data_IF_622201575888
#
_entry.id   IF_622201575888
#
_cell.length_a   1.000
_cell.length_b   1.000
_cell.length_c   1.000
_cell.angle_alpha   90.00
_cell.angle_beta   90.00
_cell.angle_gamma   90.00
#
_symmetry.space_group_name_H-M   'P 1'
#
loop_
_entity.id
_entity.type
_entity.pdbx_description
1 polymer ?
#
# COMPACT_ATOMS: atom_id res chain seq x y z
N UNK A 1 -12.04 2.46 -4.45
CA UNK A 1 -13.16 1.78 -4.65
C UNK A 1 -14.38 2.65 -5.23
N UNK A 2 -14.93 3.71 -3.96
CA UNK A 2 -16.09 4.86 -4.82
C UNK A 2 -15.56 5.48 -6.19
N UNK A 3 -14.02 6.12 -6.01
CA UNK A 3 -13.49 6.79 -7.23
C UNK A 3 -13.26 5.94 -8.87
N UNK A 4 -13.25 4.89 -8.24
CA UNK A 4 -12.81 4.01 -9.30
C UNK A 4 -14.46 3.55 -10.12
N UNK A 5 -15.34 2.93 -9.31
CA UNK A 5 -16.90 2.54 -10.27
C UNK A 5 -17.25 3.92 -10.65
N UNK A 6 -16.90 5.47 -9.86
CA UNK A 6 -17.21 6.62 -10.60
C UNK A 6 -16.40 6.83 -11.95
N UNK A 7 -15.21 6.55 -12.14
CA UNK A 7 -14.95 6.24 -13.63
C UNK A 7 -15.33 5.64 -14.45
N UNK A 8 -15.98 4.10 -14.05
CA UNK A 8 -17.27 3.67 -15.28
C UNK A 8 -16.38 2.49 -15.37
N UNK A 9 -15.38 2.24 -14.39
CA UNK A 9 -14.49 0.79 -14.17
C UNK A 9 -15.17 -0.47 -13.70
N UNK A 10 -16.28 -1.36 -13.81
CA UNK A 10 -16.75 -2.62 -13.94
C UNK A 10 -15.90 -2.94 -12.74
N UNK A 11 -16.78 -3.08 -11.51
CA UNK A 11 -16.33 -3.60 -10.09
C UNK A 11 -16.28 -5.26 -10.11
N UNK A 12 -16.87 -5.43 -11.05
CA UNK A 12 -16.75 -6.96 -11.06
C UNK A 12 -15.33 -7.53 -12.11
N UNK A 13 -14.54 -6.36 -12.62
CA UNK A 13 -13.71 -6.72 -13.41
C UNK A 13 -12.17 -5.95 -12.79
N UNK A 14 -12.31 -5.48 -11.67
CA UNK A 14 -11.84 -4.55 -11.07
C UNK A 14 -10.80 -6.30 -9.89
N UNK A 15 -9.55 -6.01 -9.87
CA UNK A 15 -8.65 -6.48 -8.79
C UNK A 15 -7.84 -5.59 -8.56
N UNK A 16 -7.53 -5.58 -7.06
CA UNK A 16 -6.40 -4.57 -6.21
C UNK A 16 -5.39 -5.53 -6.57
N UNK A 17 -4.27 -4.86 -6.31
CA UNK A 17 -2.67 -5.83 -5.72
C UNK A 17 -1.80 -4.21 -5.48
N UNK A 18 -0.80 -4.99 -4.52
CA UNK A 18 -0.37 -4.14 -4.01
C UNK A 18 1.19 -3.76 -4.69
N UNK A 19 1.28 -2.48 -4.79
CA UNK A 19 2.66 -2.54 -5.46
C UNK A 19 3.92 -3.16 -5.35
N UNK A 20 4.25 -3.36 -4.26
CA UNK A 20 5.89 -4.26 -4.03
C UNK A 20 5.62 -5.59 -4.47
N UNK A 21 4.24 -6.43 -4.53
CA UNK A 21 3.92 -7.81 -4.79
C UNK A 21 3.89 -7.80 -6.51
N UNK A 22 3.20 -6.71 -6.89
CA UNK A 22 3.00 -7.08 -8.25
C UNK A 22 4.49 -6.43 -9.20
N UNK A 23 4.97 -5.22 -8.51
CA UNK A 23 7.17 -5.29 -9.21
C UNK A 23 7.53 -6.42 -8.66
N UNK A 24 7.56 -7.38 -8.09
CA UNK A 24 8.47 -8.58 -7.83
C UNK A 24 7.90 -9.21 -9.07
N UNK A 25 6.56 -9.81 -9.32
CA UNK A 25 5.99 -10.74 -10.39
C UNK A 25 6.74 -10.20 -11.77
N UNK A 26 6.75 -9.21 -12.07
CA UNK A 26 7.14 -8.59 -13.01
C UNK A 26 8.66 -8.79 -13.02
N UNK A 27 9.54 -8.91 -11.95
CA UNK A 27 11.16 -9.04 -12.02
C UNK A 27 11.23 -11.07 -11.79
N UNK A 28 10.27 -11.61 -11.37
CA UNK A 28 10.34 -13.08 -11.71
C UNK A 28 10.06 -13.27 -12.73
N UNK A 29 8.91 -12.86 -13.61
CA UNK A 29 8.55 -13.12 -14.84
C UNK A 29 8.90 -12.77 -15.82
N UNK A 30 9.97 -11.62 -16.12
CA UNK A 30 10.84 -11.28 -17.56
C UNK A 30 11.45 -12.44 -17.79
N UNK A 31 11.30 -12.48 -19.42
CA UNK A 31 11.85 -13.72 -20.01
C UNK A 31 13.42 -13.53 -20.24
N UNK A 32 13.53 -12.37 -20.39
CA UNK A 32 15.25 -12.00 -21.31
C UNK A 32 16.26 -13.38 -20.67
N UNK A 33 16.21 -13.44 -19.42
CA UNK A 33 17.07 -13.70 -18.89
C UNK A 33 16.91 -14.50 -17.34
N UNK A 34 15.35 -15.46 -17.64
CA UNK A 34 15.50 -16.78 -16.63
C UNK A 34 16.42 -17.35 -15.79
N UNK A 35 17.42 -17.83 -16.56
CA UNK A 35 18.86 -17.91 -16.13
C UNK A 35 19.45 -17.38 -15.23
N UNK A 36 19.71 -16.02 -15.31
CA UNK A 36 20.65 -15.12 -14.46
C UNK A 36 20.05 -13.94 -13.26
N UNK A 37 18.45 -14.56 -12.79
CA UNK A 37 17.64 -13.72 -11.39
C UNK A 37 18.67 -14.04 -10.67
N UNK A 38 19.00 -12.47 -9.91
CA UNK A 38 19.87 -13.08 -8.62
C UNK A 38 18.75 -13.35 -7.19
N UNK A 39 17.68 -13.18 -7.53
CA UNK A 39 16.70 -14.07 -6.72
C UNK A 39 16.63 -15.49 -7.16
N UNK A 40 16.88 -16.14 -5.85
CA UNK A 40 17.31 -17.71 -5.83
C UNK A 40 15.63 -18.21 -5.51
N UNK A 41 14.77 -19.50 -5.61
CA UNK A 41 14.00 -20.23 -5.02
C UNK A 41 14.57 -20.34 -3.47
N UNK A 42 13.72 -20.18 -2.61
CA UNK A 42 13.72 -19.79 -1.06
C UNK A 42 14.48 -18.55 -0.49
N UNK A 43 15.23 -17.59 -1.72
CA UNK A 43 15.39 -16.71 -1.32
C UNK A 43 14.95 -15.30 -0.60
N UNK A 44 14.84 -15.07 0.54
CA UNK A 44 14.09 -13.66 0.86
C UNK A 44 14.60 -12.42 0.33
N UNK A 45 14.15 -11.51 0.40
CA UNK A 45 14.58 -10.44 -0.57
C UNK A 45 13.61 -8.94 0.19
N UNK A 46 14.06 -8.00 0.20
CA UNK A 46 13.18 -6.77 0.42
C UNK A 46 12.10 -5.90 -0.65
N UNK A 47 11.18 -6.09 -1.36
CA UNK A 47 10.87 -4.70 -1.98
C UNK A 47 10.82 -3.73 -1.98
N UNK A 48 11.46 -2.66 -2.32
CA UNK A 48 11.31 -0.93 -2.12
C UNK A 48 10.71 -0.68 -3.45
N UNK A 49 8.90 -0.23 -2.98
CA UNK A 49 8.67 0.45 -4.21
C UNK A 49 8.59 2.39 -3.79
N UNK A 50 9.80 2.95 -4.38
CA UNK A 50 9.83 4.23 -4.51
C UNK A 50 8.85 5.01 -5.44
N UNK A 51 7.66 5.39 -5.20
CA UNK A 51 7.19 5.99 -5.97
C UNK A 51 7.06 7.57 -5.73
N UNK A 52 5.70 8.26 -6.13
CA UNK A 52 6.07 9.77 -6.17
C UNK A 52 5.34 10.39 -5.19
N UNK A 53 4.61 9.71 -3.84
CA UNK A 53 4.02 10.20 -2.89
C UNK A 53 4.52 9.46 -1.44
N UNK A 54 4.99 7.89 -1.69
CA UNK A 54 5.09 7.03 -0.66
C UNK A 54 6.70 6.13 -1.34
N UNK A 55 7.13 5.60 0.10
CA UNK A 55 8.18 4.95 -0.64
C UNK A 55 6.78 3.14 0.61
N UNK A 56 6.89 2.32 -0.57
CA UNK A 56 6.76 1.05 -0.20
C UNK A 56 7.40 -0.43 0.04
N UNK A 57 7.71 -0.98 1.47
CA UNK A 57 8.33 -1.92 1.58
C UNK A 57 7.99 -3.38 2.16
N UNK A 58 7.82 -4.39 1.48
CA UNK A 58 7.57 -5.37 1.62
C UNK A 58 9.13 -6.16 1.84
N UNK A 59 8.73 -7.56 2.81
CA UNK A 59 9.98 -8.66 2.79
C UNK A 59 9.04 -9.54 2.10
N UNK A 60 9.86 -10.52 0.72
CA UNK A 60 8.97 -11.41 0.09
C UNK A 60 9.62 -12.90 0.42
N UNK A 61 9.35 -13.74 -0.31
CA UNK A 61 10.36 -14.71 -0.67
C UNK A 61 9.66 -15.45 -2.09
N UNK A 62 10.82 -15.96 -2.97
CA UNK A 62 10.50 -17.00 -4.01
C UNK A 62 10.09 -18.48 -3.76
N UNK A 63 8.78 -18.81 -3.65
CA UNK A 63 8.53 -19.46 -3.26
C UNK A 63 8.47 -20.71 -4.12
N UNK A 64 8.39 -21.88 -4.22
CA UNK A 64 8.18 -22.80 -5.15
C UNK A 64 7.36 -22.97 -6.29
N UNK A 65 7.20 -23.36 -7.47
CA UNK A 65 6.55 -23.10 -8.56
C UNK A 65 6.27 -21.59 -8.71
N UNK A 66 7.53 -20.93 -8.83
CA UNK A 66 7.83 -19.03 -9.44
C UNK A 66 6.61 -18.71 -8.72
N UNK A 67 6.13 -18.87 -7.43
CA UNK A 67 4.74 -17.99 -6.54
C UNK A 67 6.05 -17.15 -5.74
N UNK A 68 5.12 -15.85 -5.61
CA UNK A 68 5.53 -15.31 -4.21
C UNK A 68 4.96 -15.75 -2.61
N UNK A 69 5.90 -15.10 -2.16
CA UNK A 69 5.15 -15.55 -0.40
C UNK A 69 5.99 -14.52 0.36
N UNK A 70 4.41 -13.90 0.91
CA UNK A 70 5.08 -12.61 1.67
C UNK A 70 5.21 -13.00 3.07
N UNK A 71 6.52 -12.53 3.46
CA UNK A 71 6.82 -12.77 4.54
C UNK A 71 6.23 -12.00 5.68
N UNK A 72 6.56 -10.43 5.70
CA UNK A 72 6.15 -9.69 6.24
C UNK A 72 4.67 -8.46 5.43
N UNK A 73 4.04 -7.98 6.19
CA UNK A 73 3.44 -7.02 5.78
C UNK A 73 3.79 -5.51 5.31
N UNK A 74 3.27 -5.32 4.14
CA UNK A 74 4.15 -3.71 3.46
C UNK A 74 3.90 -2.60 4.80
N UNK A 75 4.94 -2.04 4.61
CA UNK A 75 5.42 -0.61 5.94
C UNK A 75 5.53 0.41 4.83
N UNK A 76 5.76 1.57 5.52
CA UNK A 76 6.20 2.41 4.52
C UNK A 76 6.23 3.68 5.28
N UNK A 77 6.06 4.80 4.07
CA UNK A 77 6.50 6.49 4.85
C UNK A 77 6.14 7.33 3.44
N UNK A 78 5.83 8.75 3.90
CA UNK A 78 6.60 10.12 2.77
C UNK A 78 7.30 10.40 2.33
N UNK A 79 8.48 9.27 2.07
CA UNK A 79 9.82 9.24 1.27
C UNK A 79 9.78 9.20 0.16
N UNK A 80 8.77 9.22 -0.65
CA UNK A 80 8.75 9.56 -2.26
C UNK A 80 9.41 10.65 -2.89
N UNK A 81 9.29 10.56 -3.94
CA UNK A 81 9.56 12.03 -4.81
C UNK A 81 8.99 13.08 -4.55
N UNK A 82 7.59 13.46 -3.89
CA UNK A 82 7.04 14.11 -4.13
C UNK A 82 7.76 14.97 -2.79
N UNK A 83 8.36 14.89 -1.73
CA UNK A 83 9.03 15.33 -0.93
C UNK A 83 10.49 16.08 -1.52
N UNK A 84 11.07 15.63 -2.21
CA UNK A 84 12.08 15.93 -2.98
C UNK A 84 11.54 17.33 -3.63
N UNK A 85 10.35 17.10 -4.61
CA UNK A 85 9.78 18.11 -5.38
C UNK A 85 9.40 19.52 -4.59
N UNK A 86 8.81 18.97 -3.08
CA UNK A 86 8.78 20.44 -2.42
C UNK A 86 9.99 20.98 -1.86
N UNK A 87 11.23 20.60 -1.49
CA UNK A 87 12.35 20.98 -1.32
C UNK A 87 12.95 22.00 -2.70
N UNK A 88 12.90 21.42 -3.46
CA UNK A 88 12.74 22.08 -5.20
C UNK A 88 12.12 23.25 -5.42
N UNK A 89 10.78 23.26 -5.27
CA UNK A 89 9.98 24.38 -4.86
C UNK A 89 10.09 25.39 -3.91
N UNK A 90 10.80 24.83 -3.04
CA UNK A 90 11.04 25.82 -1.77
C UNK A 90 12.07 26.16 -2.01
N UNK A 91 13.15 25.76 -2.62
CA UNK A 91 14.05 26.77 -3.27
C UNK A 91 13.59 27.24 -4.43
N UNK A 92 13.31 27.22 -5.17
CA UNK A 92 12.77 28.51 -6.36
C UNK A 92 12.30 29.79 -5.81
N UNK A 93 11.21 29.35 -4.62
CA UNK A 93 10.81 30.44 -3.40
C UNK A 93 11.23 30.81 -2.67
N UNK A 94 12.43 30.80 -2.62
CA UNK A 94 13.47 31.19 -1.95
C UNK A 94 14.38 31.94 -2.88
N UNK A 95 14.50 32.02 -4.34
CA UNK A 95 15.61 32.11 -5.31
C UNK A 95 14.50 33.24 -5.87
N UNK A 96 13.57 33.07 -6.23
CA UNK A 96 12.67 34.27 -7.01
C UNK A 96 11.55 34.73 -6.15
N UNK A 97 11.30 34.91 -4.50
CA UNK A 97 10.58 35.21 -3.87
C UNK A 97 9.42 35.06 -4.14
N UNK A 98 8.76 34.48 -2.57
CA UNK A 98 7.73 33.68 -2.41
C UNK A 98 6.35 34.23 -2.89
N UNK A 99 6.22 35.70 -2.88
CA UNK A 99 5.19 36.13 -3.20
C UNK A 99 5.31 36.24 -4.74
N UNK A 100 6.40 36.18 -5.31
CA UNK A 100 6.28 36.09 -7.33
C UNK A 100 6.02 35.16 -7.56
N UNK A 101 6.45 33.80 -6.90
CA UNK A 101 6.24 32.76 -7.55
C UNK A 101 5.14 32.03 -7.09
N UNK A 102 4.67 32.22 -5.99
CA UNK A 102 3.03 32.09 -5.42
C UNK A 102 2.30 32.47 -6.76
N UNK A 103 2.54 33.69 -7.33
CA UNK A 103 1.49 34.31 -8.16
C UNK A 103 1.42 33.14 -9.47
N UNK A 104 3.09 33.24 -9.84
CA UNK A 104 3.79 32.47 -10.99
C UNK A 104 2.97 31.31 -11.18
N UNK A 105 3.02 30.59 -10.10
CA UNK A 105 2.55 29.10 -10.07
C UNK A 105 0.84 28.81 -10.05
N UNK A 106 -0.12 30.09 -9.59
CA UNK A 106 -1.39 30.51 -10.18
C UNK A 106 -2.14 30.74 -11.69
N UNK A 107 -1.50 31.53 -11.89
CA UNK A 107 -1.69 32.22 -13.41
C UNK A 107 -0.77 31.74 -14.45
N UNK A 108 0.46 30.74 -14.64
CA UNK A 108 1.27 30.21 -15.53
C UNK A 108 1.49 28.82 -15.11
N UNK A 109 0.42 28.16 -15.20
CA UNK A 109 0.24 27.30 -15.10
C UNK A 109 1.16 25.85 -16.13
N UNK A 110 0.74 26.26 -17.31
CA UNK A 110 1.99 25.29 -17.97
C UNK A 110 3.38 25.73 -17.97
N UNK A 111 3.65 26.57 -17.97
CA UNK A 111 5.57 27.37 -17.49
C UNK A 111 5.62 26.43 -16.03
N UNK A 112 5.06 26.27 -15.38
CA UNK A 112 4.99 26.19 -14.27
C UNK A 112 5.39 24.68 -14.25
N UNK A 113 4.65 23.62 -15.04
CA UNK A 113 4.90 22.40 -15.05
C UNK A 113 5.51 22.22 -16.14
N UNK A 114 6.16 23.18 -16.99
CA UNK A 114 7.74 22.56 -17.67
C UNK A 114 8.58 22.56 -16.66
N UNK A 115 8.71 23.88 -15.68
CA UNK A 115 9.70 23.78 -14.87
C UNK A 115 9.61 22.07 -14.22
N UNK A 116 8.31 21.99 -13.13
CA UNK A 116 8.35 20.34 -13.14
C UNK A 116 9.03 19.62 -13.25
N UNK A 117 8.42 19.11 -14.69
CA UNK A 117 9.07 18.12 -16.16
C UNK A 117 10.33 18.19 -15.78
N UNK A 118 10.64 19.15 -16.04
CA UNK A 118 12.58 19.31 -16.30
C UNK A 118 13.37 19.22 -15.23
N UNK A 119 12.52 18.90 -13.76
CA UNK A 119 13.19 18.71 -12.98
C UNK A 119 13.23 17.36 -12.09
N UNK A 120 11.79 16.97 -12.81
CA UNK A 120 11.68 15.49 -12.95
C UNK A 120 12.85 14.53 -13.63
N UNK A 121 12.92 14.69 -14.87
CA UNK A 121 14.08 14.35 -15.26
C UNK A 121 15.36 14.14 -15.11
N UNK A 122 15.48 15.25 -14.62
CA UNK A 122 16.66 15.43 -14.07
C UNK A 122 17.15 14.72 -12.40
N UNK A 123 16.48 14.64 -11.98
CA UNK A 123 16.20 14.17 -10.24
C UNK A 123 16.22 12.22 -10.56
N UNK A 124 16.21 11.92 -11.82
CA UNK A 124 16.51 10.33 -12.25
C UNK A 124 17.39 10.02 -13.22
N UNK A 125 18.10 11.21 -14.01
CA UNK A 125 19.93 11.45 -14.44
C UNK A 125 20.67 10.66 -13.32
N UNK A 126 22.05 10.39 -14.06
CA UNK A 126 23.20 10.58 -13.16
C UNK A 126 23.55 12.35 -13.46
N UNK A 127 23.74 13.16 -12.69
CA UNK A 127 24.04 14.29 -12.54
C UNK A 127 25.63 14.12 -11.77
N UNK A 128 26.12 15.14 -13.18
CA UNK A 128 27.35 15.82 -12.99
C UNK A 128 27.88 17.56 -12.71
N UNK A 129 28.43 17.98 -11.86
CA UNK A 129 28.70 19.34 -11.08
C UNK A 129 27.04 19.93 -10.50
N UNK A 130 26.27 19.90 -12.10
CA UNK A 130 25.27 20.87 -11.74
C UNK A 130 24.22 21.03 -12.80
N UNK A 131 23.04 21.09 -12.23
CA UNK A 131 21.68 20.81 -13.30
C UNK A 131 21.42 22.35 -13.60
N UNK A 132 21.21 22.92 -15.20
CA UNK A 132 20.49 23.58 -15.74
C UNK A 132 18.86 23.57 -15.77
N UNK A 133 18.80 24.46 -15.10
CA UNK A 133 17.00 24.79 -15.28
C UNK A 133 16.55 25.70 -16.12
N UNK A 134 16.01 25.73 -16.74
CA UNK A 134 15.33 26.79 -18.07
C UNK A 134 14.38 27.06 -16.86
N UNK A 135 14.19 28.52 -16.41
CA UNK A 135 13.53 29.74 -16.10
C UNK A 135 12.58 30.73 -16.78
N UNK A 136 11.00 30.25 -17.52
CA UNK A 136 10.14 30.56 -18.17
C UNK A 136 10.18 32.18 -18.14
N UNK A 137 10.21 33.41 -18.87
CA UNK A 137 10.05 34.59 -19.39
C UNK A 137 8.88 34.83 -18.50
N UNK A 138 7.44 34.18 -18.34
CA UNK A 138 6.38 34.62 -17.92
C UNK A 138 6.94 34.39 -15.96
N UNK A 139 7.40 34.18 -15.34
CA UNK A 139 8.02 34.12 -14.34
C UNK A 139 8.35 35.44 -13.64
N UNK A 140 9.35 36.53 -14.62
CA UNK A 140 9.77 37.67 -14.97
C UNK A 140 8.63 38.77 -15.94
N UNK A 141 7.54 38.88 -15.74
CA UNK A 141 6.37 39.63 -16.54
C UNK A 141 5.64 40.95 -16.22
N UNK A 142 5.78 40.29 -14.39
CA UNK A 142 5.37 41.27 -14.29
C UNK A 142 5.74 42.70 -13.86
N UNK A 143 5.41 43.87 -13.84
CA UNK A 143 6.86 45.18 -13.09
C UNK A 143 7.05 45.36 -12.26
N UNK A 144 7.05 44.69 -11.06
CA UNK A 144 7.56 44.53 -9.61
C UNK A 144 8.37 43.57 -9.70
N UNK A 145 7.90 42.11 -10.75
CA UNK A 145 8.75 40.87 -10.73
C UNK A 145 9.80 41.25 -11.52
N UNK A 146 9.44 42.24 -12.76
CA UNK A 146 11.12 42.57 -12.85
C UNK A 146 12.15 43.46 -12.69
N UNK A 147 11.75 44.55 -11.81
CA UNK A 147 12.77 45.34 -10.62
C UNK A 147 13.66 44.15 -9.52
N UNK A 148 12.45 43.16 -9.22
CA UNK A 148 12.94 41.96 -8.16
C UNK A 148 14.24 41.31 -9.06
N UNK A 149 13.67 40.80 -10.29
CA UNK A 149 14.63 39.92 -10.94
C UNK A 149 15.54 41.11 -11.29
N UNK A 150 15.98 42.03 -11.61
CA UNK A 150 16.96 42.85 -11.97
C UNK A 150 18.11 43.05 -10.38
N UNK A 151 17.24 42.99 -9.64
CA UNK A 151 17.61 43.21 -8.06
C UNK A 151 19.02 41.73 -7.67
N UNK A 152 18.24 40.20 -8.27
CA UNK A 152 18.35 39.35 -7.51
C UNK A 152 19.09 38.95 -8.67
N UNK A 153 19.25 38.62 -9.63
CA UNK A 153 20.13 38.59 -10.93
C UNK A 153 21.87 38.40 -10.64
N UNK A 154 21.91 39.98 -9.94
CA UNK A 154 23.05 40.35 -9.69
C UNK A 154 23.36 39.00 -8.47
N UNK A 155 22.51 38.93 -7.60
CA UNK A 155 22.64 37.87 -6.12
C UNK A 155 22.26 36.34 -7.15
N UNK A 156 21.73 35.81 -7.90
CA UNK A 156 21.66 34.62 -8.33
C UNK A 156 22.30 34.71 -9.36
N UNK A 157 23.61 33.96 -9.85
CA UNK A 157 24.10 34.02 -11.26
C UNK A 157 23.54 33.22 -12.16
N UNK A 158 22.34 33.93 -13.21
CA UNK A 158 21.73 33.19 -14.40
C UNK A 158 22.40 32.92 -15.65
N UNK A 159 22.77 32.03 -16.36
CA UNK A 159 23.37 31.66 -17.55
C UNK A 159 21.53 31.74 -18.70
N UNK A 160 21.63 32.95 -19.39
CA UNK A 160 20.49 33.68 -20.07
C UNK A 160 19.43 33.06 -19.23
N UNK A 161 18.38 31.87 -20.08
CA UNK A 161 17.13 31.69 -19.53
C UNK A 161 17.09 30.93 -18.24
N UNK A 162 18.75 30.08 -18.14
CA UNK A 162 19.04 28.91 -17.54
C UNK A 162 19.80 29.17 -15.96
N UNK A 163 18.68 28.71 -14.88
CA UNK A 163 19.34 28.52 -13.95
C UNK A 163 20.33 27.60 -13.03
N UNK A 164 21.89 27.70 -12.93
CA UNK A 164 22.64 26.70 -12.78
C UNK A 164 22.22 26.67 -10.98
N UNK A 165 22.08 25.36 -11.08
CA UNK A 165 21.63 24.59 -9.58
C UNK A 165 23.43 23.55 -8.92
N UNK A 166 23.83 24.06 -8.17
CA UNK A 166 25.11 23.25 -7.91
C UNK A 166 24.54 21.61 -7.57
N UNK A 167 25.04 20.78 -7.60
CA UNK A 167 24.91 19.66 -7.52
C UNK A 167 24.12 19.15 -5.80
N UNK A 168 25.14 19.63 -4.78
CA UNK A 168 25.38 19.84 -3.91
C UNK A 168 24.26 20.60 -3.07
N UNK A 169 23.34 21.31 -3.37
CA UNK A 169 22.17 21.74 -3.84
C UNK A 169 21.09 20.56 -3.64
N UNK A 170 21.21 20.08 -5.01
CA UNK A 170 20.41 19.43 -5.43
C UNK A 170 20.17 17.74 -4.41
N UNK A 171 21.56 17.40 -4.09
CA UNK A 171 21.33 16.31 -3.60
C UNK A 171 20.91 16.60 -2.12
N UNK A 172 21.33 17.84 -1.48
CA UNK A 172 20.44 18.02 0.09
C UNK A 172 18.81 17.81 -0.57
N UNK A 173 18.00 17.86 -0.81
CA UNK A 173 16.77 17.93 -0.81
C UNK A 173 16.33 15.96 -1.09
N UNK A 174 17.70 15.24 -0.94
CA UNK A 174 16.83 14.12 -1.35
C UNK A 174 17.59 13.71 0.42
N UNK A 175 18.69 14.10 0.78
CA UNK A 175 19.03 13.63 2.41
C UNK A 175 18.23 13.43 2.93
N UNK A 176 17.22 14.23 3.51
CA UNK A 176 16.08 13.65 4.59
C UNK A 176 15.50 11.88 4.56
N UNK A 177 14.85 12.62 3.62
CA UNK A 177 13.88 11.78 3.19
C UNK A 177 14.44 10.39 2.84
N UNK A 178 15.48 10.08 1.77
CA UNK A 178 17.00 8.83 2.15
C UNK A 178 17.11 8.33 2.74
N UNK A 179 17.46 9.33 4.00
CA UNK A 179 17.87 9.03 5.55
C UNK A 179 16.85 8.53 6.49
N UNK A 180 15.45 8.85 6.38
CA UNK A 180 14.51 7.98 6.59
C UNK A 180 13.81 6.54 6.21
N UNK A 181 14.27 6.50 4.82
CA UNK A 181 14.23 5.45 4.01
C UNK A 181 15.05 4.11 4.61
N UNK A 182 16.48 4.84 4.76
CA UNK A 182 17.67 3.87 5.48
C UNK A 182 17.20 3.55 6.49
N UNK A 183 16.92 4.40 7.73
CA UNK A 183 16.89 4.07 8.40
C UNK A 183 15.53 2.58 8.97
N UNK A 184 14.41 3.28 8.15
CA UNK A 184 13.32 1.88 8.05
C UNK A 184 14.03 0.69 7.81
N UNK A 185 14.55 0.69 6.77
CA UNK A 185 15.20 -0.45 6.16
C UNK A 185 15.93 -1.18 7.52
N UNK A 186 16.73 -0.56 7.54
CA UNK A 186 18.35 -0.99 9.29
C UNK A 186 16.97 -1.54 10.31
N UNK A 187 16.17 -0.47 10.80
CA UNK A 187 14.81 -0.88 11.78
C UNK A 187 14.34 -2.41 11.28
N UNK A 188 13.82 -2.45 10.39
CA UNK A 188 13.43 -4.02 9.65
C UNK A 188 14.18 -4.97 9.59
N UNK A 189 15.53 -4.58 8.88
CA UNK A 189 16.13 -6.18 8.95
C UNK A 189 16.66 -6.38 10.51
N UNK A 190 17.08 -5.44 11.51
CA UNK A 190 17.09 -5.80 12.58
C UNK A 190 16.61 -7.18 13.67
N UNK A 191 15.42 -6.97 12.79
CA UNK A 191 13.85 -8.07 12.99
C UNK A 191 14.91 -9.87 13.21
N UNK A 192 14.82 -10.37 14.34
CA UNK A 192 15.60 -11.71 14.33
C UNK A 192 15.59 -12.58 13.00
N UNK A 193 13.98 -12.82 12.80
CA UNK A 193 13.18 -13.61 11.56
C UNK A 193 13.48 -12.99 9.78
N UNK A 194 14.51 -11.81 9.82
CA UNK A 194 14.70 -11.01 8.81
C UNK A 194 16.25 -10.78 8.68
N UNK A 195 17.04 -11.62 9.51
CA UNK A 195 18.60 -11.01 9.43
C UNK A 195 19.23 -12.00 8.31
N UNK A 196 18.69 -13.03 7.62
CA UNK A 196 19.12 -14.02 6.09
C UNK A 196 18.72 -12.64 5.05
N UNK A 197 17.95 -11.47 5.00
CA UNK A 197 17.43 -11.09 3.56
C UNK A 197 18.90 -10.08 3.81
N UNK A 198 19.36 -10.66 2.09
CA UNK A 198 20.98 -10.43 1.58
C UNK A 198 20.46 -9.69 0.30
N UNK A 199 18.99 -9.37 -0.07
CA UNK A 199 19.18 -8.64 -1.45
C UNK A 199 17.90 -7.65 -0.97
N UNK A 200 17.57 -6.83 -2.26
CA UNK A 200 17.10 -5.24 -2.00
C UNK A 200 16.57 -5.39 -3.42
N UNK A 201 15.38 -5.04 -3.81
CA UNK A 201 14.83 -4.97 -5.48
C UNK A 201 14.44 -3.76 -5.03
N UNK A 202 15.03 -2.09 -6.10
CA UNK A 202 14.20 -1.25 -5.84
C UNK A 202 13.26 -0.54 -7.08
N UNK A 203 12.44 -0.46 -6.95
CA UNK A 203 11.28 -0.39 -7.97
C UNK A 203 10.80 1.01 -7.99
N UNK A 204 10.04 1.82 -8.74
CA UNK A 204 9.11 2.93 -9.13
C UNK A 204 10.33 4.47 -9.72
N UNK A 205 9.19 4.61 -9.74
CA UNK A 205 9.94 5.77 -10.69
C UNK A 205 11.08 6.56 -10.18
N UNK A 206 11.63 7.04 -8.83
CA UNK A 206 12.49 7.22 -8.18
C UNK A 206 13.56 6.05 -7.68
N UNK A 207 13.25 4.92 -8.19
CA UNK A 207 14.42 4.17 -8.35
C UNK A 207 15.88 4.25 -9.18
N UNK A 208 15.35 4.90 -10.31
CA UNK A 208 16.18 5.25 -10.39
C UNK A 208 17.52 6.28 -10.84
N UNK A 209 16.81 7.22 -9.69
CA UNK A 209 18.61 7.90 -9.23
C UNK A 209 18.84 6.95 -8.76
N UNK A 210 20.47 7.93 -9.21
CA UNK A 210 21.87 7.05 -8.74
C UNK A 210 21.95 7.98 -7.44
N UNK A 211 21.52 8.86 -7.15
CA UNK A 211 22.10 9.03 -5.74
C UNK A 211 21.49 8.31 -4.72
N UNK A 212 20.11 8.06 -5.16
CA UNK A 212 19.55 6.89 -4.07
C UNK A 212 20.25 5.34 -4.24
N UNK A 213 20.44 5.39 -4.84
CA UNK A 213 21.21 3.51 -5.24
C UNK A 213 22.37 3.59 -4.63
N UNK A 214 23.14 4.66 -4.90
CA UNK A 214 24.62 5.01 -4.15
C UNK A 214 24.56 5.27 -2.21
N UNK A 215 23.54 5.87 -2.16
CA UNK A 215 23.40 6.32 -1.09
C UNK A 215 22.81 5.16 0.04
N UNK A 216 22.13 3.93 -1.00
CA UNK A 216 21.35 2.49 -0.34
C UNK A 216 22.72 1.61 0.06
N UNK A 217 23.58 1.94 -1.26
CA UNK A 217 24.85 0.83 -1.32
C UNK A 217 25.79 0.78 -0.21
N UNK A 218 25.68 2.58 -0.14
CA UNK A 218 27.15 2.98 0.70
C UNK A 218 26.59 2.83 2.10
N UNK A 219 25.67 2.30 2.53
CA UNK A 219 24.52 2.54 4.09
C UNK A 219 24.40 1.14 4.47
N UNK A 220 24.38 -0.18 3.74
CA UNK A 220 24.11 -1.28 3.49
C UNK A 220 24.57 -2.30 2.64
N UNK A 221 26.08 -2.20 2.61
CA UNK A 221 27.08 -2.56 2.10
C UNK A 221 26.67 -4.31 1.69
N UNK A 222 25.76 -4.97 2.90
CA UNK A 222 25.85 -6.56 3.04
C UNK A 222 24.90 -7.26 1.93
N UNK A 223 23.91 -6.06 1.75
CA UNK A 223 22.55 -6.01 0.95
C UNK A 223 23.30 -5.93 -0.57
N UNK A 224 22.97 -6.79 -1.37
CA UNK A 224 22.89 -6.85 -2.76
C UNK A 224 21.21 -5.82 -3.19
N UNK A 225 22.39 -4.64 -3.99
CA UNK A 225 20.80 -4.11 -4.33
C UNK A 225 20.62 -4.45 -5.91
N UNK A 226 19.45 -4.99 -6.04
CA UNK A 226 18.88 -5.09 -7.63
C UNK A 226 17.95 -4.08 -7.69
N UNK A 227 18.06 -3.05 -9.15
CA UNK A 227 17.31 -1.97 -9.90
C UNK A 227 16.86 -2.65 -10.79
N UNK A 228 15.93 -3.31 -11.13
CA UNK A 228 15.19 -3.43 -12.50
C UNK A 228 15.19 -2.85 -13.42
N UNK A 229 15.20 -3.32 -14.89
CA UNK A 229 15.13 -2.52 -16.08
C UNK A 229 13.83 -2.19 -16.37
N UNK A 230 13.55 -0.86 -16.38
CA UNK A 230 12.27 -0.19 -16.32
C UNK A 230 11.62 -0.47 -14.76
N UNK A 231 12.24 0.16 -13.66
CA UNK A 231 11.89 0.36 -12.35
C UNK A 231 10.77 1.06 -12.43
N UNK A 232 11.12 1.92 -12.97
CA UNK A 232 9.63 2.78 -13.18
C UNK A 232 8.10 2.54 -13.47
N UNK A 233 7.75 1.21 -14.58
CA UNK A 233 7.22 0.41 -14.93
C UNK A 233 6.89 -0.76 -14.50
N UNK A 234 7.38 -1.41 -13.38
CA UNK A 234 7.74 -2.67 -12.96
C UNK A 234 6.61 -3.06 -12.25
N UNK A 235 6.04 -2.10 -11.47
CA UNK A 235 4.87 -1.81 -10.75
C UNK A 235 3.54 -1.89 -11.70
N UNK A 236 3.27 -1.38 -12.88
CA UNK A 236 2.20 -1.32 -13.86
C UNK A 236 2.48 -2.44 -14.46
N UNK A 237 3.59 -3.06 -15.43
CA UNK A 237 3.99 -4.38 -16.16
C UNK A 237 3.25 -5.45 -14.93
N UNK A 238 3.92 -5.20 -13.93
CA UNK A 238 3.40 -6.60 -12.85
C UNK A 238 1.75 -6.84 -12.36
N UNK A 239 1.39 -5.58 -12.75
CA UNK A 239 -0.04 -5.34 -12.12
C UNK A 239 -0.78 -5.98 -13.25
N UNK A 240 -0.17 -6.10 -14.55
CA UNK A 240 -1.28 -6.88 -15.80
C UNK A 240 -0.93 -8.37 -15.34
N UNK A 241 0.29 -8.58 -15.48
CA UNK A 241 0.67 -10.04 -14.75
C UNK A 241 0.04 -10.64 -13.93
N UNK A 242 -0.35 -9.94 -12.52
CA UNK A 242 -1.08 -10.24 -11.68
C UNK A 242 -2.57 -10.38 -11.58
N UNK A 243 -2.93 -9.19 -12.75
CA UNK A 243 -4.45 -9.17 -13.21
C UNK A 243 -4.52 -10.74 -13.89
N UNK A 244 -3.75 -11.13 -14.49
CA UNK A 244 -4.36 -12.56 -15.60
C UNK A 244 -3.81 -13.47 -14.65
N UNK A 245 -2.72 -13.67 -13.27
CA UNK A 245 -2.36 -14.82 -12.98
C UNK A 245 -2.30 -14.85 -11.37
N UNK A 246 -3.17 -14.39 -10.93
CA UNK A 246 -3.16 -14.20 -9.12
C UNK A 246 -2.65 -14.84 -8.42
N UNK A 247 -2.68 -16.29 -9.16
CA UNK A 247 -2.26 -17.36 -8.43
C UNK A 247 -0.62 -17.62 -8.08
N UNK A 248 -0.13 -16.32 -9.03
CA UNK A 248 1.59 -16.16 -8.73
C UNK A 248 1.68 -15.79 -7.53
N UNK A 249 0.56 -15.02 -6.22
CA UNK A 249 0.64 -14.56 -4.81
C UNK A 249 0.44 -16.21 -4.59
N UNK A 250 1.23 -16.53 -3.33
CA UNK A 250 0.92 -18.08 -2.92
C UNK A 250 0.70 -17.73 -1.67
N UNK A 251 0.95 -16.84 -0.80
CA UNK A 251 0.63 -16.21 0.36
C UNK A 251 0.81 -14.66 0.83
N UNK A 252 -0.19 -14.55 1.88
CA UNK A 252 -0.21 -12.87 2.29
C UNK A 252 -0.06 -13.07 4.18
N UNK A 253 0.64 -12.15 4.73
CA UNK A 253 0.05 -11.97 6.13
C UNK A 253 -1.03 -11.20 6.31
N UNK A 254 -1.76 -11.44 7.64
CA UNK A 254 -3.17 -10.48 7.45
C UNK A 254 -2.42 -9.27 8.30
N UNK A 255 -3.25 -8.03 7.93
CA UNK A 255 -3.09 -7.40 8.37
C UNK A 255 -3.87 -6.72 9.62
N UNK A 256 -4.44 -7.89 9.79
CA UNK A 256 -5.89 -7.55 10.81
C UNK A 256 -6.37 -8.86 11.34
N UNK A 257 -6.81 -9.04 12.53
CA UNK A 257 -7.69 -10.14 12.62
C UNK A 257 -8.84 -10.03 12.03
N UNK A 258 -9.66 -11.24 11.40
CA UNK A 258 -11.05 -10.77 11.00
C UNK A 258 -11.76 -11.39 11.83
N UNK A 259 -13.32 -11.34 11.74
CA UNK A 259 -14.52 -12.01 12.09
C UNK A 259 -15.86 -11.45 12.00
N UNK A 260 -16.80 -12.14 12.42
CA UNK A 260 -18.09 -11.58 12.79
C UNK A 260 -18.55 -11.46 14.23
N UNK A 261 -19.79 -10.58 14.35
CA UNK A 261 -20.38 -10.25 15.68
C UNK A 261 -21.20 -10.92 15.21
N UNK A 262 -21.94 -12.09 16.81
CA UNK A 262 -22.06 -13.25 16.72
C UNK A 262 -22.90 -12.64 18.57
N UNK A 263 -23.67 -14.28 18.34
CA UNK A 263 -24.71 -13.95 19.69
C UNK A 263 -24.31 -15.67 20.17
N UNK A 264 -23.59 -15.95 21.52
CA UNK A 264 -23.12 -16.97 22.43
C UNK A 264 -24.41 -17.13 23.38
N UNK A 265 -24.47 -18.63 23.79
CA UNK A 265 -25.36 -18.87 24.66
C UNK A 265 -24.18 -18.36 25.86
N UNK A 266 -24.87 -17.67 27.16
CA UNK A 266 -24.04 -16.95 28.32
C UNK A 266 -23.89 -18.46 29.06
N UNK A 267 -22.62 -17.83 29.32
CA UNK A 267 -21.47 -18.70 30.21
C UNK A 267 -20.51 -17.41 31.17
N UNK A 268 -20.57 -17.56 32.47
CA UNK A 268 -20.31 -16.86 33.43
C UNK A 268 -18.68 -16.53 33.88
N UNK A 269 -18.05 -18.10 33.32
CA UNK A 269 -17.11 -17.55 33.61
C UNK A 269 -16.29 -16.65 31.72
N UNK A 270 -16.87 -17.26 30.95
CA UNK A 270 -16.24 -16.60 29.67
C UNK A 270 -16.93 -14.73 29.70
N UNK A 271 -17.98 -15.23 29.73
CA UNK A 271 -19.20 -13.69 29.37
C UNK A 271 -18.78 -12.76 30.76
N UNK A 272 -17.80 -12.75 31.56
CA UNK A 272 -17.63 -12.44 33.17
C UNK A 272 -18.19 -10.70 32.46
N UNK A 273 -19.12 -10.28 33.56
CA UNK A 273 -18.91 -8.35 33.63
C UNK A 273 -19.96 -8.30 32.09
N UNK A 274 -20.80 -9.22 31.31
CA UNK A 274 -20.92 -8.92 30.36
C UNK A 274 -22.35 -8.90 30.22
N UNK A 275 -23.59 -7.82 29.75
CA UNK A 275 -24.55 -7.62 29.55
C UNK A 275 -25.49 -8.86 29.01
N UNK A 276 -26.17 -9.43 29.13
CA UNK A 276 -26.89 -11.04 29.08
C UNK A 276 -28.45 -10.28 28.71
N UNK A 277 -28.87 -11.25 27.57
CA UNK A 277 -29.93 -11.15 27.73
C UNK A 277 -31.23 -12.50 27.25
N UNK A 278 -32.25 -12.45 27.62
CA UNK A 278 -32.92 -13.30 26.98
C UNK A 278 -33.84 -13.88 25.95
N UNK A 279 -33.43 -14.76 25.39
CA UNK A 279 -34.53 -15.38 24.19
C UNK A 279 -34.64 -16.62 24.08
N UNK A 280 -36.24 -17.02 24.20
CA UNK A 280 -36.91 -18.96 23.82
C UNK A 280 -36.27 -19.60 25.03
N UNK A 281 -36.13 -18.92 26.25
CA UNK A 281 -35.63 -19.43 27.58
C UNK A 281 -34.50 -19.67 27.64
N UNK A 282 -33.38 -19.09 26.71
CA UNK A 282 -31.59 -19.14 26.71
C UNK A 282 -31.39 -18.05 27.43
N UNK A 283 -30.07 -17.65 28.38
CA UNK A 283 -29.76 -16.33 28.15
C UNK A 283 -28.27 -16.29 27.40
N UNK A 284 -28.09 -15.28 26.54
CA UNK A 284 -27.25 -14.75 25.47
C UNK A 284 -26.45 -14.05 26.19
N UNK A 285 -25.01 -14.34 25.53
CA UNK A 285 -24.18 -12.58 25.69
C UNK A 285 -24.67 -12.24 24.03
N UNK A 286 -24.47 -10.65 23.88
CA UNK A 286 -24.28 -9.98 22.78
C UNK A 286 -22.95 -9.24 21.83
N UNK A 287 -22.37 -9.36 20.98
CA UNK A 287 -21.60 -8.39 20.63
C UNK A 287 -20.19 -9.55 20.51
N UNK A 288 -20.51 -10.94 20.80
CA UNK A 288 -19.21 -11.82 20.83
C UNK A 288 -18.55 -11.53 19.37
N UNK A 289 -16.94 -11.62 19.13
CA UNK A 289 -15.83 -11.73 18.43
C UNK A 289 -16.28 -12.93 18.12
N UNK A 290 -16.09 -13.50 17.19
CA UNK A 290 -16.20 -14.99 16.63
C UNK A 290 -15.20 -14.59 15.44
N UNK A 291 -13.65 -15.06 15.64
CA UNK A 291 -12.47 -15.27 14.80
C UNK A 291 -12.48 -15.85 13.40
N UNK A 292 -12.04 -15.61 12.77
CA UNK A 292 -11.72 -16.50 11.44
C UNK A 292 -10.77 -16.41 11.15
N UNK A 293 -9.58 -15.73 11.18
CA UNK A 293 -8.58 -15.43 10.69
C UNK A 293 -7.46 -14.27 11.30
N UNK A 294 -6.21 -14.80 12.47
CA UNK A 294 -5.76 -13.42 13.03
C UNK A 294 -4.56 -12.89 12.62
N UNK A 295 -4.68 -11.43 13.17
CA UNK A 295 -3.87 -10.68 12.84
C UNK A 295 -2.39 -11.41 12.57
N UNK A 296 -1.33 -10.86 11.76
CA UNK A 296 -0.22 -11.79 11.57
C UNK A 296 -0.65 -13.30 11.42
N UNK A 297 -1.21 -13.76 10.97
CA UNK A 297 -1.09 -15.23 10.55
C UNK A 297 -1.19 -15.04 8.86
N UNK A 298 -0.12 -16.07 8.70
CA UNK A 298 0.04 -16.30 6.91
C UNK A 298 -1.53 -17.21 6.29
N UNK A 299 -1.74 -16.43 5.41
CA UNK A 299 -3.32 -17.59 5.09
C UNK A 299 -2.42 -17.48 3.22
N UNK A 300 -2.97 -18.72 2.97
CA UNK A 300 -2.60 -19.15 1.18
C UNK A 300 -3.81 -18.54 0.86
N UNK A 301 -3.05 -18.50 -1.01
CA UNK A 301 -4.14 -17.77 -2.05
C UNK A 301 -5.52 -19.01 -1.97
N UNK A 302 -6.80 -18.46 -2.02
CA UNK A 302 -8.12 -18.76 -1.83
C UNK A 302 -8.60 -19.94 -0.83
N UNK A 303 -7.31 -19.00 0.60
CA UNK A 303 -7.82 -20.06 1.43
C UNK A 303 -9.33 -19.62 2.26
N UNK A 304 -9.70 -21.13 2.27
CA UNK A 304 -11.55 -20.79 3.04
C UNK A 304 -11.59 -20.92 4.39
N UNK A 305 -12.19 -20.00 5.25
CA UNK A 305 -12.36 -20.63 7.03
C UNK A 305 -13.94 -20.25 6.90
N UNK A 306 -14.48 -21.05 7.16
CA UNK A 306 -15.92 -21.18 7.15
C UNK A 306 -16.36 -21.85 9.08
N UNK A 307 -17.88 -21.39 9.07
CA UNK A 307 -18.41 -21.94 10.66
C UNK A 307 -19.67 -21.46 10.29
N UNK A 308 -20.67 -22.33 11.11
CA UNK A 308 -22.00 -23.15 10.88
C UNK A 308 -22.85 -21.76 11.97
N UNK A 309 -23.58 -21.11 11.70
CA UNK A 309 -24.40 -20.30 12.75
C UNK A 309 -25.48 -21.13 12.60
N UNK A 310 -26.81 -20.69 13.79
CA UNK A 310 -28.04 -21.18 13.57
C UNK A 310 -28.71 -19.38 14.23
N UNK A 311 -29.95 -19.07 13.13
CA UNK A 311 -30.50 -17.50 13.37
C UNK A 311 -31.13 -17.91 14.60
N UNK A 312 -30.87 -16.52 15.43
CA UNK A 312 -31.82 -16.58 16.82
C UNK A 312 -33.52 -15.64 16.31
N UNK A 313 -34.08 -15.13 15.24
CA UNK A 313 -34.56 -14.08 14.65
C UNK A 313 -34.92 -14.44 13.38
N UNK A 314 -36.57 -14.09 12.80
CA UNK A 314 -36.79 -14.02 11.46
C UNK A 314 -35.33 -13.96 10.70
N UNK A 315 -34.86 -12.53 10.99
CA UNK A 315 -33.80 -11.67 10.06
C UNK A 315 -32.52 -12.23 10.95
N UNK A 316 -31.07 -12.68 10.09
CA UNK A 316 -30.02 -12.30 10.81
C UNK A 316 -29.30 -11.44 10.25
N UNK A 317 -28.17 -10.80 10.99
CA UNK A 317 -27.29 -10.07 11.25
C UNK A 317 -25.84 -10.54 10.95
N UNK A 318 -25.34 -10.25 9.80
CA UNK A 318 -23.95 -10.76 10.07
C UNK A 318 -23.10 -9.96 9.73
N UNK A 319 -22.66 -9.06 10.68
CA UNK A 319 -21.54 -7.66 10.56
C UNK A 319 -20.32 -8.21 10.79
N UNK A 320 -19.18 -8.38 9.73
CA UNK A 320 -18.04 -8.48 9.13
C UNK A 320 -17.51 -7.63 10.37
N UNK A 321 -16.44 -7.98 10.97
CA UNK A 321 -15.70 -6.81 11.46
C UNK A 321 -13.82 -6.73 11.53
N UNK A 322 -12.86 -5.75 11.64
CA UNK A 322 -11.74 -6.31 11.77
C UNK A 322 -11.09 -5.56 13.02
N UNK A 323 -9.74 -5.56 13.60
CA UNK A 323 -9.10 -5.56 14.33
C UNK A 323 -7.67 -5.89 14.53
N UNK A 324 -6.49 -4.64 15.42
CA UNK A 324 -5.61 -5.15 15.03
C UNK A 324 -5.33 -6.02 16.55
N UNK A 325 -6.01 -6.12 17.18
CA UNK A 325 -5.87 -7.36 18.43
C UNK A 325 -5.98 -8.30 17.90
N UNK A 326 -4.79 -9.44 18.64
CA UNK A 326 -4.46 -10.86 18.20
C UNK A 326 -6.18 -11.68 18.53
N UNK A 327 -6.72 -11.52 20.17
CA UNK A 327 -7.40 -12.09 20.13
C UNK A 327 -8.45 -11.29 20.61
N UNK A 328 -9.15 -10.53 20.16
CA UNK A 328 -10.63 -10.16 20.51
C UNK A 328 -11.55 -10.79 21.21
N UNK A 329 -12.59 -10.27 22.09
CA UNK A 329 -13.68 -11.13 22.73
C UNK A 329 -14.50 -10.53 22.26
N UNK A 330 -14.72 -9.30 22.14
CA UNK A 330 -16.30 -8.77 21.91
C UNK A 330 -16.10 -7.27 20.27
N UNK A 331 -17.39 -7.35 19.92
CA UNK A 331 -17.16 -6.03 18.90
C UNK A 331 -16.80 -5.08 19.14
N UNK A 332 -17.17 -5.31 20.76
CA UNK A 332 -17.19 -3.48 21.29
C UNK A 332 -15.98 -3.08 21.94
N UNK A 333 -14.89 -4.21 21.59
CA UNK A 333 -13.56 -3.40 22.65
C UNK A 333 -12.52 -2.52 21.66
N UNK A 334 -12.09 -2.26 21.92
CA UNK A 334 -11.37 -0.92 21.63
C UNK A 334 -10.73 -1.47 20.18
N UNK A 335 -10.61 -0.22 19.22
CA UNK A 335 -10.14 -1.25 17.83
C UNK A 335 -10.41 -2.03 17.08
N UNK A 336 -11.91 -2.89 17.59
CA UNK A 336 -12.82 -2.96 16.44
C UNK A 336 -13.71 -2.50 15.23
N UNK A 337 -13.10 -2.15 14.29
CA UNK A 337 -14.15 -1.69 13.18
C UNK A 337 -15.30 -2.72 12.26
N UNK A 338 -16.35 -1.73 12.01
CA UNK A 338 -17.46 -2.75 11.37
C UNK A 338 -16.96 -2.82 10.07
N UNK A 339 -16.77 -3.95 8.99
CA UNK A 339 -16.59 -3.04 7.40
C UNK A 339 -17.75 -3.03 6.43
N UNK A 340 -18.82 -4.47 7.66
CA UNK A 340 -19.89 -4.14 6.22
C UNK A 340 -20.91 -5.50 7.05
N UNK A 341 -21.57 -5.88 6.18
CA UNK A 341 -23.18 -6.62 6.94
C UNK A 341 -23.67 -7.08 5.84
N UNK A 342 -23.81 -8.18 5.85
CA UNK A 342 -24.92 -9.22 5.27
C UNK A 342 -26.52 -9.47 6.27
N UNK A 343 -27.20 -9.26 5.09
CA UNK A 343 -28.45 -9.33 5.86
C UNK A 343 -29.64 -10.68 5.30
N UNK A 344 -29.85 -11.37 6.19
CA UNK A 344 -30.49 -12.53 5.51
C UNK A 344 -31.76 -12.35 5.97
N UNK A 345 -32.91 -13.02 5.24
CA UNK A 345 -34.47 -13.34 5.85
C UNK A 345 -34.05 -14.77 5.54
N UNK A 346 -34.72 -15.19 6.97
CA UNK A 346 -34.82 -16.38 7.26
C UNK A 346 -36.35 -17.12 7.01
N UNK A 347 -36.36 -18.58 6.73
CA UNK A 347 -37.17 -19.42 6.45
C UNK A 347 -38.32 -19.19 7.81
N UNK A 348 -39.30 -18.74 7.14
CA UNK A 348 -40.88 -19.02 7.88
C UNK A 348 -41.05 -20.72 8.21
N UNK A 349 -40.76 -21.43 7.33
CA UNK A 349 -41.76 -22.57 6.64
C UNK A 349 -40.86 -23.66 7.49
N UNK A 350 -39.95 -23.85 8.33
CA UNK A 350 -38.94 -24.24 9.17
C UNK A 350 -38.87 -23.72 10.34
N UNK A 351 -38.53 -24.49 11.62
CA UNK A 351 -37.58 -23.84 12.62
C UNK A 351 -36.47 -23.08 12.82
N UNK A 352 -36.59 -22.23 13.58
CA UNK A 352 -34.70 -21.57 13.44
C UNK A 352 -33.63 -22.26 13.53
N UNK A 353 -33.96 -23.13 14.66
CA UNK A 353 -32.99 -24.29 15.26
C UNK A 353 -32.05 -25.09 14.16
N UNK A 354 -33.62 -25.85 13.43
CA UNK A 354 -33.10 -25.95 12.55
C UNK A 354 -32.50 -25.76 11.05
N UNK A 355 -32.44 -24.60 11.07
CA UNK A 355 -31.57 -23.68 10.03
C UNK A 355 -30.41 -23.32 10.31
N UNK A 356 -29.55 -23.56 9.48
CA UNK A 356 -27.98 -23.26 9.37
C UNK A 356 -27.37 -22.02 8.53
N UNK A 357 -26.80 -21.60 8.48
CA UNK A 357 -26.21 -20.37 7.69
C UNK A 357 -24.71 -20.66 7.99
N UNK A 358 -23.56 -21.45 7.02
CA UNK A 358 -22.36 -21.46 6.93
C UNK A 358 -22.01 -20.40 5.98
N UNK A 359 -21.24 -19.22 6.90
CA UNK A 359 -20.44 -18.21 7.06
C UNK A 359 -19.29 -18.72 6.55
N UNK A 360 -18.71 -17.89 5.37
CA UNK A 360 -16.96 -18.66 4.48
C UNK A 360 -16.69 -17.04 4.75
N UNK A 361 -15.61 -17.25 4.65
CA UNK A 361 -14.09 -15.96 4.61
C UNK A 361 -13.20 -16.35 3.69
N UNK A 362 -13.55 -15.83 2.61
CA UNK A 362 -12.43 -16.42 1.71
C UNK A 362 -11.71 -15.45 1.28
N UNK A 363 -10.03 -15.63 1.60
CA UNK A 363 -9.20 -15.20 1.56
C UNK A 363 -7.89 -15.53 0.98
N UNK A 364 -6.78 -14.81 0.34
CA UNK A 364 -6.14 -15.00 -1.02
C UNK A 364 -6.40 -14.12 -2.03
N UNK A 365 -7.14 -12.87 -2.02
CA UNK A 365 -7.07 -11.76 -3.22
C UNK A 365 -6.38 -11.13 -2.32
N UNK A 366 -6.72 -9.41 -2.95
CA UNK A 366 -6.06 -7.87 -2.18
C UNK A 366 -7.68 -7.76 -1.24
N UNK A 367 -8.98 -8.44 -1.58
CA UNK A 367 -10.64 -8.03 -0.79
C UNK A 367 -10.31 -9.12 -0.52
N UNK A 368 -11.50 -8.80 0.56
CA UNK A 368 -11.92 -10.65 1.79
C UNK A 368 -13.54 -10.38 0.87
N UNK A 369 -13.77 -11.49 0.56
CA UNK A 369 -14.87 -11.67 -0.08
C UNK A 369 -15.74 -12.87 1.14
N UNK A 370 -16.67 -12.23 1.94
CA UNK A 370 -17.96 -12.92 2.81
C UNK A 370 -18.51 -13.15 2.00
N UNK A 371 -18.92 -14.89 2.73
CA UNK A 371 -20.26 -15.37 2.18
C UNK A 371 -21.01 -16.13 3.06
N UNK A 372 -22.22 -15.99 2.93
CA UNK A 372 -23.63 -16.95 3.55
C UNK A 372 -24.22 -17.68 3.21
N UNK A 373 -24.22 -18.95 3.53
CA UNK A 373 -24.88 -20.35 2.12
C UNK A 373 -25.81 -20.68 3.31
N UNK A 374 -27.23 -20.76 2.96
CA UNK A 374 -27.69 -21.63 3.21
C UNK A 374 -27.90 -23.09 2.64
N UNK A 375 -27.28 -23.98 3.58
CA UNK A 375 -26.89 -25.44 3.03
C UNK A 375 -28.27 -26.10 2.55
N UNK A 376 -29.29 -25.89 2.84
CA UNK A 376 -30.47 -26.83 2.79
C UNK A 376 -31.23 -26.64 1.26
N UNK A 377 -31.22 -24.95 0.84
CA UNK A 377 -31.36 -24.19 -0.27
C UNK A 377 -30.70 -24.33 -1.58
N UNK A 378 -29.41 -23.88 -0.84
CA UNK A 378 -28.24 -23.34 -1.83
C UNK A 378 -28.07 -22.46 -1.79
N UNK A 379 -28.68 -21.22 -1.56
CA UNK A 379 -28.71 -20.31 -1.45
C UNK A 379 -27.80 -19.43 -1.08
N UNK A 380 -27.23 -18.20 -1.97
CA UNK A 380 -25.66 -17.86 -1.32
C UNK A 380 -25.98 -16.24 -1.58
N UNK A 381 -25.73 -15.47 -0.38
CA UNK A 381 -25.27 -14.08 -0.26
C UNK A 381 -24.44 -13.76 0.22
N UNK A 382 -23.54 -12.63 -0.41
CA UNK A 382 -22.19 -12.25 -0.56
C UNK A 382 -21.99 -10.75 -0.52
N UNK A 383 -20.60 -10.56 0.60
CA UNK A 383 -20.40 -9.15 0.29
C UNK A 383 -18.93 -9.10 0.73
N UNK A 384 -18.11 -8.16 -0.70
CA UNK A 384 -16.79 -8.07 -0.81
C UNK A 384 -16.39 -6.64 -0.13
N UNK A 385 -15.22 -7.18 0.20
CA UNK A 385 -14.95 -6.20 1.21
C UNK A 385 -13.22 -5.68 0.59
N UNK A 386 -12.61 -4.38 0.81
CA UNK A 386 -11.79 -4.04 0.80
C UNK A 386 -10.41 -4.24 1.81
N UNK A 387 -9.57 -4.77 1.66
CA UNK A 387 -9.04 -5.20 3.23
C UNK A 387 -7.41 -3.99 2.76
N UNK A 388 -7.41 -3.09 2.00
CA UNK A 388 -6.42 -2.18 1.70
C UNK A 388 -6.53 -0.68 2.10
N UNK A 389 -7.99 -0.55 3.03
CA UNK A 389 -8.52 0.59 3.89
C UNK A 389 -8.72 0.42 5.23
#
# INVERSE_FOLDING_TARGET
MLYIIQAGINGKRLKLALEPEVAALWYMTDDEDRNSKAISIGSKYMVIDLGGGTADISIQERFPNEQLRVIQKASGGPWGGTCIDQNFVAYLKSVFGKNEFDRFQQQESGDYFEILNSFETKKRSNLDGRINLRIPMSLYAGKESKKFFFKKSKQVPMERDKLPIDLSIVMSWFDEPTDQLINHIKDTLSKPELRDVRIMMLVGGLAESKYIQTKLINNLPEIQLIVPEDAGLAVLKGAVIFGHTPSLVASRIMAYTYGIGAVELFNRTKHFGREKFLKDGNWYAGHCFKIFVHVNEEILSRHRVSHIFVPLNATSRIPVYRTLSVEPKYTTDPGCELLGEINIQNRTDIPLDDQKHNVTFMFGETELLVSVMDPSTGKEEQLTLNCLK
#
